data_IF_236773286531
#
_entry.id   IF_236773286531
#
_cell.length_a   1.000
_cell.length_b   1.000
_cell.length_c   1.000
_cell.angle_alpha   90.00
_cell.angle_beta   90.00
_cell.angle_gamma   90.00
#
_symmetry.space_group_name_H-M   'P 1'
#
loop_
_entity.id
_entity.type
_entity.pdbx_description
1 polymer ?
#
# COMPACT_ATOMS: atom_id res chain seq x y z
N UNK A 1 -13.21 -9.82 5.49
CA UNK A 1 -12.68 -9.67 6.92
C UNK A 1 -12.57 -11.46 7.68
N UNK A 2 -13.94 -12.50 7.43
CA UNK A 2 -13.64 -13.33 7.83
C UNK A 2 -12.85 -14.51 8.22
N UNK A 3 -12.10 -14.88 6.75
CA UNK A 3 -11.01 -15.60 6.34
C UNK A 3 -9.64 -15.09 7.73
N UNK A 4 -9.50 -13.76 7.85
CA UNK A 4 -8.50 -13.59 8.51
C UNK A 4 -8.47 -14.09 10.61
N UNK A 5 -10.25 -13.51 10.48
CA UNK A 5 -10.68 -14.14 11.70
C UNK A 5 -10.00 -15.59 12.23
N UNK A 6 -10.92 -16.43 11.04
CA UNK A 6 -10.51 -17.92 10.92
C UNK A 6 -9.44 -18.28 10.98
N UNK A 7 -8.19 -17.38 10.13
CA UNK A 7 -6.56 -17.73 10.76
C UNK A 7 -6.33 -17.41 11.61
N UNK A 8 -6.57 -16.79 12.36
CA UNK A 8 -6.15 -16.56 13.78
C UNK A 8 -6.64 -17.59 15.01
N UNK A 9 -7.76 -18.28 14.36
CA UNK A 9 -8.54 -18.99 15.52
C UNK A 9 -7.91 -20.14 15.44
N UNK A 10 -7.33 -20.19 14.17
CA UNK A 10 -6.40 -21.74 14.03
C UNK A 10 -4.92 -21.75 14.15
N UNK A 11 -4.12 -20.02 15.25
CA UNK A 11 -2.94 -20.50 15.68
C UNK A 11 -3.38 -21.21 16.93
N UNK A 12 -2.09 -22.02 17.04
CA UNK A 12 -1.41 -22.82 18.38
C UNK A 12 -1.74 -22.04 19.77
N UNK A 13 -2.29 -22.74 20.34
CA UNK A 13 -1.87 -22.55 21.59
C UNK A 13 -0.47 -22.50 22.45
N UNK A 14 0.19 -21.31 22.25
CA UNK A 14 1.57 -21.31 23.22
C UNK A 14 2.35 -21.03 21.99
N UNK A 15 1.70 -20.12 20.71
CA UNK A 15 2.68 -19.44 19.46
C UNK A 15 3.27 -17.63 20.06
N UNK A 16 2.86 -17.36 21.29
CA UNK A 16 3.48 -16.23 21.18
C UNK A 16 2.19 -15.43 21.72
N UNK A 17 1.89 -14.05 21.20
CA UNK A 17 1.28 -12.87 21.30
C UNK A 17 0.53 -13.17 20.53
N UNK A 18 -0.89 -13.01 20.43
CA UNK A 18 -2.01 -13.09 19.04
C UNK A 18 -1.75 -11.99 18.21
N UNK A 19 -1.50 -12.14 17.23
CA UNK A 19 -1.39 -10.96 15.84
C UNK A 19 -2.65 -9.70 15.79
N UNK A 20 -1.65 -8.57 15.94
CA UNK A 20 -2.97 -7.26 16.10
C UNK A 20 -3.72 -7.17 14.55
N UNK A 21 -4.80 -7.35 14.27
CA UNK A 21 -5.74 -6.86 13.14
C UNK A 21 -5.27 -4.79 12.99
N UNK A 22 -4.61 -4.57 11.50
CA UNK A 22 -4.75 -3.55 11.33
C UNK A 22 -5.19 -3.15 9.94
N UNK A 23 -5.66 -1.95 10.16
CA UNK A 23 -6.29 -1.50 8.41
C UNK A 23 -5.42 -0.55 7.79
N UNK A 24 -5.01 -0.83 6.94
CA UNK A 24 -4.12 0.12 6.02
C UNK A 24 -4.51 0.67 4.99
N UNK A 25 -4.01 1.89 4.28
CA UNK A 25 -4.77 2.23 3.20
C UNK A 25 -4.35 1.47 2.23
N UNK A 26 -5.27 1.43 0.83
CA UNK A 26 -4.90 0.78 -0.37
C UNK A 26 -4.75 1.91 -1.47
N UNK A 27 -4.36 3.58 -0.70
CA UNK A 27 -4.27 4.54 -1.81
C UNK A 27 -2.61 4.52 -2.76
N UNK A 28 -3.01 4.31 -3.78
CA UNK A 28 -1.51 4.29 -4.80
C UNK A 28 -1.07 2.22 -4.58
N UNK A 29 -1.77 1.49 -4.39
CA UNK A 29 -0.78 -0.04 -4.22
C UNK A 29 -1.22 -0.17 -6.04
N UNK A 30 -2.32 0.13 -6.52
CA UNK A 30 -2.61 0.08 -8.04
C UNK A 30 -1.29 0.00 -9.08
N UNK A 31 -0.75 1.13 -8.77
CA UNK A 31 -0.10 2.07 -9.06
C UNK A 31 1.29 1.83 -8.91
N UNK A 32 1.67 1.41 -7.49
CA UNK A 32 2.74 0.72 -6.71
C UNK A 32 3.25 -0.56 -8.06
N UNK A 33 2.08 -1.59 -8.44
CA UNK A 33 2.08 -2.56 -8.29
C UNK A 33 2.53 -2.91 -9.57
N UNK A 34 2.48 -2.35 -10.87
CA UNK A 34 2.03 -1.82 -11.97
C UNK A 34 3.25 -1.47 -12.55
N UNK A 35 4.41 -0.45 -11.46
CA UNK A 35 5.19 0.32 -11.76
C UNK A 35 6.58 -0.45 -12.38
N UNK A 36 7.57 -0.19 -12.45
CA UNK A 36 8.72 -0.26 -12.87
C UNK A 36 9.36 -0.71 -11.73
N UNK A 37 9.42 -0.04 -10.62
CA UNK A 37 10.25 0.23 -9.50
C UNK A 37 9.66 -1.29 -8.67
N UNK A 38 8.40 -1.53 -8.60
CA UNK A 38 7.84 -2.84 -8.41
C UNK A 38 8.42 -3.96 -8.69
N UNK A 39 8.51 -3.87 -10.31
CA UNK A 39 8.67 -5.02 -11.29
C UNK A 39 10.25 -5.16 -11.00
N UNK A 40 11.40 -4.23 -10.84
CA UNK A 40 12.67 -4.28 -10.13
C UNK A 40 12.67 -5.10 -9.11
N UNK A 41 12.14 -4.84 -7.86
CA UNK A 41 12.39 -4.96 -6.46
C UNK A 41 11.28 -6.57 -6.18
N UNK A 42 10.51 -6.79 -7.61
CA UNK A 42 10.05 -8.17 -7.11
C UNK A 42 9.55 -8.76 -8.88
N UNK A 43 10.91 -9.31 -9.57
CA UNK A 43 10.91 -9.74 -10.96
C UNK A 43 10.08 -10.98 -11.38
N UNK A 44 10.38 -11.77 -10.23
CA UNK A 44 9.36 -13.27 -10.14
C UNK A 44 8.07 -13.48 -9.74
N UNK A 45 7.93 -11.99 -8.94
CA UNK A 45 6.29 -12.05 -8.35
C UNK A 45 4.95 -11.41 -9.03
N UNK A 46 4.25 -12.58 -9.41
CA UNK A 46 2.87 -11.57 -10.31
C UNK A 46 2.64 -10.43 -9.79
N UNK A 47 2.23 -9.58 -10.30
CA UNK A 47 1.50 -8.22 -9.96
C UNK A 47 0.49 -8.30 -8.98
N UNK A 48 -0.46 -9.14 -8.96
CA UNK A 48 -1.38 -9.09 -7.75
C UNK A 48 -0.91 -8.96 -6.20
N UNK A 49 0.48 -9.82 -6.36
CA UNK A 49 1.10 -9.79 -4.84
C UNK A 49 2.03 -9.09 -4.64
N UNK A 50 2.71 -8.35 -5.05
CA UNK A 50 3.04 -7.11 -5.19
C UNK A 50 2.48 -5.99 -4.65
N UNK A 51 1.14 -5.79 -4.78
CA UNK A 51 0.27 -4.98 -4.34
C UNK A 51 -0.12 -5.18 -2.51
N UNK A 52 -0.23 -6.55 -1.90
CA UNK A 52 0.06 -6.84 -0.87
C UNK A 52 1.11 -7.04 -0.30
N UNK A 53 2.26 -6.99 -0.62
CA UNK A 53 3.47 -6.76 -0.29
C UNK A 53 3.42 -5.23 0.39
N UNK A 54 3.26 -4.37 -0.60
CA UNK A 54 3.23 -2.66 -0.32
C UNK A 54 2.08 -2.68 0.90
N UNK A 55 1.35 -3.09 0.53
CA UNK A 55 0.30 -3.08 2.07
C UNK A 55 0.24 -3.64 3.42
N UNK A 56 1.42 -4.78 3.17
CA UNK A 56 2.18 -4.92 4.62
C UNK A 56 3.23 -3.76 4.54
N UNK A 57 4.29 -2.99 3.85
CA UNK A 57 5.16 -2.43 4.24
C UNK A 57 4.63 -1.34 4.74
N UNK A 58 3.68 -0.74 3.72
CA UNK A 58 3.10 0.18 4.24
C UNK A 58 2.88 0.76 6.03
N UNK A 59 2.42 -0.85 6.70
CA UNK A 59 2.34 -0.65 8.39
C UNK A 59 3.62 -0.52 8.70
N UNK A 60 4.84 -1.14 8.30
CA UNK A 60 5.76 -1.05 9.00
C UNK A 60 6.31 0.36 8.82
N UNK A 61 6.47 1.02 7.66
CA UNK A 61 7.08 2.16 7.72
C UNK A 61 6.00 2.71 6.25
N UNK A 62 5.04 4.07 6.69
CA UNK A 62 4.33 4.19 5.86
C UNK A 62 5.28 5.17 4.82
N UNK A 63 6.26 5.98 5.02
CA UNK A 63 6.67 7.27 4.61
C UNK A 63 7.73 5.95 3.69
N UNK A 64 8.27 5.48 4.01
CA UNK A 64 9.56 4.70 3.14
C UNK A 64 8.68 4.14 1.77
N UNK A 65 7.36 3.38 1.99
CA UNK A 65 6.58 3.03 1.14
C UNK A 65 5.63 3.99 0.36
N UNK A 66 5.47 4.76 0.98
CA UNK A 66 4.36 5.73 -0.12
C UNK A 66 5.55 6.91 -0.71
N UNK A 67 6.75 7.12 -0.43
CA UNK A 67 7.70 7.49 -1.42
C UNK A 67 7.91 7.09 -2.90
N UNK A 68 7.39 5.83 -3.01
CA UNK A 68 7.64 4.83 -4.04
C UNK A 68 7.00 4.95 -5.05
N UNK A 69 5.72 6.16 -4.84
CA UNK A 69 4.57 6.22 -5.71
C UNK A 69 4.71 7.56 -5.97
N UNK A 70 4.32 8.00 -7.22
CA UNK A 70 4.10 9.37 -7.64
C UNK A 70 3.09 9.93 -6.65
N UNK A 71 3.42 11.13 -6.01
CA UNK A 71 2.56 11.61 -5.04
C UNK A 71 0.75 12.10 -5.26
N UNK A 72 0.78 12.24 -6.85
CA UNK A 72 -0.73 12.33 -7.67
C UNK A 72 -1.70 11.47 -7.82
N UNK A 73 -0.44 9.85 -7.56
CA UNK A 73 -1.48 8.77 -8.00
C UNK A 73 -1.29 7.91 -6.65
N UNK A 74 -1.19 8.63 -5.62
CA UNK A 74 -1.80 8.21 -3.74
C UNK A 74 -3.13 7.97 -4.28
N UNK A 75 -3.59 9.22 -4.68
CA UNK A 75 -5.41 8.91 -4.53
C UNK A 75 -5.69 9.36 -2.95
N UNK A 76 -5.34 10.66 -3.03
CA UNK A 76 -5.90 11.70 -1.53
C UNK A 76 -7.13 12.01 -1.68
N UNK A 77 -8.06 11.95 -2.71
CA UNK A 77 -9.32 12.44 -2.41
C UNK A 77 -10.49 11.92 -3.81
N UNK A 78 -11.79 12.11 -3.48
CA UNK A 78 -12.52 11.65 -4.26
C UNK A 78 -12.51 12.35 -6.03
N UNK A 79 -12.37 13.68 -5.72
CA UNK A 79 -12.15 14.75 -6.92
C UNK A 79 -11.13 15.11 -7.52
N UNK A 80 -9.73 14.10 -7.09
CA UNK A 80 -8.73 14.40 -7.55
C UNK A 80 -8.16 14.18 -9.26
N UNK A 81 -8.64 13.44 -9.73
CA UNK A 81 -9.19 13.21 -11.57
C UNK A 81 -9.32 14.91 -11.90
N UNK A 82 -10.53 15.42 -10.94
CA UNK A 82 -11.10 16.54 -12.14
C UNK A 82 -10.21 17.89 -11.43
N UNK A 83 -9.61 18.09 -11.03
CA UNK A 83 -8.30 19.45 -10.81
C UNK A 83 -7.10 19.49 -11.52
N UNK A 84 -6.57 20.82 -11.93
CA UNK A 84 -5.42 21.08 -12.30
C UNK A 84 -4.35 20.05 -11.54
N UNK A 85 -4.06 19.21 -12.61
CA UNK A 85 -3.06 18.27 -12.47
C UNK A 85 -1.56 19.12 -12.22
N UNK A 86 -1.58 19.92 -12.87
CA UNK A 86 -0.22 20.77 -12.94
C UNK A 86 0.05 20.85 -11.44
N UNK A 87 -1.30 21.79 -10.43
CA UNK A 87 -1.23 22.89 -9.43
C UNK A 87 -1.22 21.62 -8.64
N UNK A 88 -2.02 20.58 -8.70
CA UNK A 88 -2.36 18.87 -7.75
C UNK A 88 -0.67 18.62 -7.70
N UNK A 89 0.27 18.29 -8.44
CA UNK A 89 1.18 17.57 -8.63
C UNK A 89 2.65 18.55 -7.70
N UNK A 90 2.19 19.70 -8.45
CA UNK A 90 3.06 20.84 -7.50
C UNK A 90 2.93 21.28 -5.55
N UNK A 91 1.72 21.11 -5.25
CA UNK A 91 1.01 21.48 -3.96
C UNK A 91 1.47 19.63 -3.25
N UNK A 92 1.33 18.68 -3.74
CA UNK A 92 1.71 16.94 -3.87
C UNK A 92 3.10 16.96 -2.63
N UNK A 93 4.23 17.44 -4.38
CA UNK A 93 5.29 17.31 -4.20
C UNK A 93 6.21 17.90 -2.71
N UNK A 94 5.35 19.45 -2.11
CA UNK A 94 5.96 20.39 -1.27
C UNK A 94 5.79 19.66 0.07
N UNK A 95 4.51 18.41 0.20
CA UNK A 95 4.53 17.74 1.43
C UNK A 95 4.78 16.33 1.56
N UNK A 96 5.61 15.72 0.23
CA UNK A 96 6.65 14.32 0.52
C UNK A 96 7.80 14.51 0.33
#
# INVERSE_FOLDING_TARGET
EKLVTDMLSDLPAGAGPKPLKVIVSEAGASVYLASATAAAEFPSLDVSLRGAVSIARRLQDPLAELVKIEPKSIGVGQYQHDVDQYRLGRSLEAVV
#
